data_IF_870540491462
#
_entry.id   IF_870540491462
#
_cell.length_a   1.000
_cell.length_b   1.000
_cell.length_c   1.000
_cell.angle_alpha   90.00
_cell.angle_beta   90.00
_cell.angle_gamma   90.00
#
_symmetry.space_group_name_H-M   'P 1'
#
loop_
_entity.id
_entity.type
_entity.pdbx_description
1 polymer ?
#
# COMPACT_ATOMS: atom_id res chain seq x y z
N UNK A 1 -12.81 12.83 -11.26
CA UNK A 1 -11.85 13.05 -12.10
C UNK A 1 -11.05 13.91 -10.69
N UNK A 2 -10.03 13.11 -10.19
CA UNK A 2 -8.90 13.68 -9.23
C UNK A 2 -7.98 14.89 -9.63
N UNK A 3 -8.31 15.91 -9.17
CA UNK A 3 -7.47 17.20 -9.50
C UNK A 3 -6.43 16.97 -9.65
N UNK A 4 -5.79 16.32 -8.05
CA UNK A 4 -4.45 16.07 -7.50
C UNK A 4 -4.28 14.91 -7.47
N UNK A 5 -3.22 14.21 -7.67
CA UNK A 5 -2.53 12.92 -7.65
C UNK A 5 -1.06 13.50 -7.24
N UNK A 6 -1.04 12.26 -5.96
CA UNK A 6 0.52 12.37 -4.93
C UNK A 6 1.49 11.49 -6.06
N UNK A 7 1.18 10.43 -6.23
CA UNK A 7 1.85 9.07 -6.62
C UNK A 7 0.76 8.29 -7.32
N UNK A 8 0.94 7.96 -9.09
CA UNK A 8 0.84 6.79 -9.90
C UNK A 8 1.44 5.93 -9.59
N UNK A 9 0.61 4.33 -9.26
CA UNK A 9 1.40 3.26 -9.16
C UNK A 9 1.03 2.14 -9.88
N UNK A 10 1.94 0.91 -10.29
CA UNK A 10 1.54 -0.13 -10.34
C UNK A 10 0.12 -0.68 -10.02
N UNK A 11 -0.29 -2.02 -10.15
CA UNK A 11 -1.59 -2.10 -10.04
C UNK A 11 -0.88 -3.65 -9.11
N UNK A 12 -0.62 -3.38 -8.15
CA UNK A 12 0.08 -3.99 -7.12
C UNK A 12 -0.10 -3.81 -5.45
N UNK A 13 0.05 -5.12 -4.54
CA UNK A 13 -1.09 -5.35 -3.43
C UNK A 13 -0.28 -4.05 -2.44
N UNK A 14 -0.61 -2.83 -2.25
CA UNK A 14 0.80 -1.97 -1.20
C UNK A 14 -0.32 -2.01 0.34
N UNK A 15 0.80 -1.73 0.56
CA UNK A 15 0.70 -1.68 2.64
C UNK A 15 1.87 -0.25 3.33
N UNK A 16 1.56 0.17 3.98
CA UNK A 16 2.25 1.36 4.30
C UNK A 16 1.52 2.97 4.73
N UNK A 17 2.34 3.30 5.08
CA UNK A 17 1.77 4.91 5.55
C UNK A 17 0.17 5.06 5.97
N UNK A 18 -0.34 4.31 6.65
CA UNK A 18 -2.05 3.89 6.81
C UNK A 18 -2.60 2.81 5.78
N UNK A 19 -2.01 2.23 4.94
CA UNK A 19 -2.13 1.50 4.02
C UNK A 19 -2.14 0.30 5.26
N UNK A 20 -3.22 -1.13 5.10
CA UNK A 20 -3.12 -2.17 5.65
C UNK A 20 -3.42 -3.52 5.12
N UNK A 21 -2.78 -4.73 5.74
CA UNK A 21 -2.79 -6.04 5.49
C UNK A 21 -3.29 -6.28 6.57
N UNK A 22 -4.98 -7.14 6.83
CA UNK A 22 -4.96 -7.62 8.28
C UNK A 22 -4.78 -7.04 9.45
N UNK A 23 -5.01 -5.48 9.37
CA UNK A 23 -4.93 -4.10 10.10
C UNK A 23 -3.29 -3.94 10.86
N UNK A 24 -2.44 -4.81 9.95
CA UNK A 24 -0.81 -4.86 10.19
C UNK A 24 -0.45 -3.85 9.26
N UNK A 25 0.50 -2.99 9.63
CA UNK A 25 1.98 -2.31 8.82
C UNK A 25 1.33 -0.79 8.75
N UNK A 26 0.22 -0.55 9.30
CA UNK A 26 -0.51 1.14 8.69
C UNK A 26 0.56 2.16 9.14
N UNK A 27 1.59 1.75 10.11
CA UNK A 27 2.77 2.57 11.08
C UNK A 27 4.25 2.54 10.13
N UNK A 28 3.77 1.85 9.01
CA UNK A 28 5.30 2.06 8.25
C UNK A 28 5.41 3.66 7.71
N UNK A 29 6.59 3.93 7.87
CA UNK A 29 7.13 5.65 7.42
C UNK A 29 6.47 5.24 5.60
N UNK A 30 7.15 4.22 5.07
CA UNK A 30 7.02 4.13 3.54
C UNK A 30 6.10 3.33 3.13
N UNK A 31 5.43 3.14 1.78
CA UNK A 31 4.65 2.58 0.91
C UNK A 31 5.28 1.51 0.28
N UNK A 32 4.73 -0.01 0.27
CA UNK A 32 5.66 -0.98 -0.52
C UNK A 32 4.60 -1.97 -0.78
N UNK A 33 5.42 -2.65 -1.86
CA UNK A 33 4.35 -4.02 -2.17
C UNK A 33 4.56 -4.82 -1.22
N UNK A 34 3.21 -5.80 -0.81
CA UNK A 34 2.93 -6.83 -0.19
C UNK A 34 3.59 -8.48 -0.85
N UNK A 35 4.47 -8.85 -0.43
CA UNK A 35 5.09 -9.90 -1.02
C UNK A 35 3.84 -11.19 -1.31
N UNK A 36 3.50 -11.70 -2.09
CA UNK A 36 2.27 -12.71 -2.84
C UNK A 36 2.17 -13.69 -1.54
N UNK A 37 2.91 -14.28 -1.06
CA UNK A 37 3.09 -15.39 -0.45
C UNK A 37 2.60 -14.88 1.75
N UNK A 38 2.36 -13.54 1.70
CA UNK A 38 1.39 -13.45 2.91
C UNK A 38 0.14 -13.31 2.73
N UNK A 39 -0.17 -13.02 1.58
CA UNK A 39 -1.93 -12.94 1.05
C UNK A 39 -2.31 -14.05 0.33
N UNK A 40 -1.64 -15.14 0.13
CA UNK A 40 -2.12 -16.09 -0.94
C UNK A 40 -2.71 -17.28 -0.39
#
# INVERSE_FOLDING_TARGET
DCTWVGFDIPNEFVVGYGLDYAEAYRGLKDIGTLARHVYS
#
